data_IF_060459184820
#
_entry.id   IF_060459184820
#
_cell.length_a   1.000
_cell.length_b   1.000
_cell.length_c   1.000
_cell.angle_alpha   90.00
_cell.angle_beta   90.00
_cell.angle_gamma   90.00
#
_symmetry.space_group_name_H-M   'P 1'
#
loop_
_entity.id
_entity.type
_entity.pdbx_description
1 polymer ?
#
# COMPACT_ATOMS: atom_id res chain seq x y z
N UNK A 1 31.07 -86.46 -22.49
CA UNK A 1 31.40 -86.20 -23.95
C UNK A 1 30.96 -85.24 -24.23
N UNK A 2 31.97 -84.63 -24.26
CA UNK A 2 33.19 -84.01 -25.29
C UNK A 2 32.50 -83.24 -26.07
N UNK A 3 32.90 -81.80 -26.16
CA UNK A 3 32.96 -80.71 -27.40
C UNK A 3 32.18 -80.05 -28.23
N UNK A 4 32.26 -79.00 -28.22
CA UNK A 4 32.40 -78.20 -29.95
C UNK A 4 32.16 -76.56 -29.50
N UNK A 5 33.04 -76.12 -29.72
CA UNK A 5 33.57 -74.75 -30.43
C UNK A 5 32.32 -73.59 -30.16
N UNK A 6 32.72 -72.61 -29.81
CA UNK A 6 33.75 -71.78 -29.79
C UNK A 6 34.10 -71.29 -31.37
N UNK A 7 33.30 -70.19 -31.40
CA UNK A 7 33.51 -69.43 -32.99
C UNK A 7 32.87 -68.40 -32.83
N UNK A 8 32.30 -67.08 -32.82
CA UNK A 8 31.54 -65.83 -32.94
C UNK A 8 31.69 -64.68 -32.49
N UNK A 9 32.82 -64.28 -31.88
CA UNK A 9 33.55 -63.20 -31.14
C UNK A 9 34.43 -62.06 -32.56
N UNK A 10 33.43 -62.04 -32.83
CA UNK A 10 34.01 -60.17 -34.09
C UNK A 10 33.08 -59.96 -34.73
N UNK A 11 32.81 -58.80 -35.48
CA UNK A 11 31.82 -58.06 -36.40
C UNK A 11 30.56 -58.13 -35.98
N UNK A 12 29.89 -56.74 -35.23
CA UNK A 12 29.11 -55.89 -35.32
C UNK A 12 29.01 -54.97 -34.38
N UNK A 13 30.59 -54.28 -34.03
CA UNK A 13 30.58 -52.99 -33.06
C UNK A 13 30.74 -51.57 -33.93
N UNK A 14 30.31 -51.46 -35.04
CA UNK A 14 30.10 -49.98 -35.91
C UNK A 14 29.35 -49.72 -36.52
N UNK A 15 28.66 -48.77 -36.32
CA UNK A 15 27.55 -47.85 -36.32
C UNK A 15 25.86 -48.06 -35.58
N UNK A 16 25.90 -47.13 -34.57
CA UNK A 16 25.42 -45.79 -34.77
C UNK A 16 25.70 -45.09 -33.42
N UNK A 17 26.81 -44.28 -33.31
CA UNK A 17 26.86 -42.91 -32.54
C UNK A 17 26.28 -42.32 -33.56
N UNK A 18 24.75 -41.70 -32.95
CA UNK A 18 24.06 -40.96 -33.57
C UNK A 18 24.60 -39.65 -32.77
N UNK A 19 25.41 -39.17 -33.49
CA UNK A 19 25.68 -37.42 -33.75
C UNK A 19 24.50 -37.04 -33.54
N UNK A 20 23.73 -36.70 -32.29
CA UNK A 20 22.54 -35.40 -32.88
C UNK A 20 23.37 -34.29 -33.53
N UNK A 21 23.66 -33.81 -34.55
CA UNK A 21 23.94 -33.03 -35.49
C UNK A 21 22.57 -32.40 -35.15
N UNK A 22 22.45 -31.32 -34.22
CA UNK A 22 21.63 -29.61 -34.17
C UNK A 22 22.03 -29.30 -35.77
N UNK A 23 21.35 -29.79 -36.77
CA UNK A 23 21.05 -29.64 -38.30
C UNK A 23 20.36 -28.24 -37.88
N UNK A 24 20.95 -26.99 -38.08
CA UNK A 24 20.21 -25.21 -38.15
C UNK A 24 19.63 -25.84 -39.36
N UNK A 25 18.30 -26.39 -39.07
CA UNK A 25 17.22 -26.25 -39.95
C UNK A 25 17.06 -24.81 -39.45
N UNK A 26 17.05 -23.53 -41.27
CA UNK A 26 16.93 -22.35 -41.08
C UNK A 26 15.12 -22.62 -41.20
N UNK A 27 14.41 -22.46 -40.67
CA UNK A 27 12.77 -22.18 -40.78
C UNK A 27 12.82 -21.40 -42.03
N UNK A 28 10.93 -22.09 -42.42
CA UNK A 28 11.08 -21.34 -43.50
C UNK A 28 9.86 -20.43 -43.01
N UNK A 29 8.83 -19.26 -44.02
CA UNK A 29 7.46 -18.95 -43.74
C UNK A 29 6.79 -20.19 -43.83
N UNK A 30 6.88 -21.60 -44.59
CA UNK A 30 5.96 -22.40 -44.40
C UNK A 30 5.69 -23.12 -43.64
N UNK A 31 6.56 -23.17 -43.00
CA UNK A 31 7.19 -24.34 -41.81
C UNK A 31 6.88 -23.44 -40.24
N UNK A 32 6.98 -22.22 -40.46
CA UNK A 32 6.14 -21.48 -39.63
C UNK A 32 4.79 -21.07 -39.58
N UNK A 33 3.97 -21.47 -40.84
CA UNK A 33 2.61 -21.71 -40.74
C UNK A 33 2.45 -22.47 -40.27
N UNK A 34 2.83 -23.64 -40.67
CA UNK A 34 2.61 -25.19 -40.21
C UNK A 34 2.41 -25.67 -38.85
N UNK A 35 3.50 -24.67 -38.18
CA UNK A 35 3.58 -24.97 -36.63
C UNK A 35 2.57 -24.08 -35.73
N UNK A 36 2.16 -23.14 -36.81
CA UNK A 36 0.93 -22.20 -36.08
C UNK A 36 -0.36 -23.03 -36.14
N UNK A 37 -0.84 -23.68 -37.46
CA UNK A 37 -1.98 -24.43 -37.29
C UNK A 37 -1.60 -25.48 -36.33
N UNK A 38 -0.67 -26.18 -36.26
CA UNK A 38 -0.42 -27.47 -35.42
C UNK A 38 -0.32 -26.94 -34.05
N UNK A 39 -0.40 -25.52 -33.65
CA UNK A 39 -0.87 -24.72 -32.70
C UNK A 39 1.08 -25.18 -31.64
N UNK A 40 1.87 -26.19 -32.30
CA UNK A 40 3.12 -25.69 -31.19
C UNK A 40 3.99 -24.12 -31.49
N UNK A 41 3.28 -23.78 -30.64
CA UNK A 41 3.66 -22.52 -30.32
C UNK A 41 5.11 -21.99 -29.37
N UNK A 42 5.89 -23.15 -28.66
CA UNK A 42 7.09 -22.73 -28.46
C UNK A 42 7.97 -23.62 -29.57
N UNK A 43 8.01 -24.14 -30.60
CA UNK A 43 8.92 -24.55 -31.46
C UNK A 43 8.98 -23.24 -32.35
N UNK A 44 7.57 -22.90 -32.93
CA UNK A 44 7.40 -21.53 -33.54
C UNK A 44 8.13 -20.22 -33.11
N UNK A 45 7.90 -19.88 -31.40
CA UNK A 45 8.62 -18.52 -30.87
C UNK A 45 10.09 -19.07 -31.45
N UNK A 46 11.17 -20.64 -30.90
CA UNK A 46 12.21 -20.48 -31.07
C UNK A 46 12.49 -20.21 -32.27
N UNK A 47 11.55 -20.39 -33.62
CA UNK A 47 12.38 -19.99 -34.96
C UNK A 47 11.74 -19.26 -35.91
N UNK A 48 10.97 -18.52 -35.14
CA UNK A 48 10.35 -17.51 -35.63
C UNK A 48 11.22 -16.43 -35.97
N UNK A 49 12.62 -15.90 -35.76
CA UNK A 49 13.66 -14.88 -35.98
C UNK A 49 14.51 -15.75 -37.14
N UNK A 50 14.29 -16.99 -37.39
CA UNK A 50 14.86 -17.45 -38.22
C UNK A 50 15.15 -17.06 -39.93
N UNK A 51 13.84 -16.90 -39.82
CA UNK A 51 13.32 -15.95 -41.10
C UNK A 51 14.16 -14.24 -41.28
N UNK A 52 14.58 -13.90 -42.57
CA UNK A 52 15.75 -13.01 -42.39
C UNK A 52 15.03 -11.76 -42.29
N UNK A 53 15.25 -10.57 -41.40
CA UNK A 53 14.50 -9.51 -41.61
C UNK A 53 13.79 -9.21 -42.93
N UNK A 54 14.55 -9.35 -44.00
CA UNK A 54 14.24 -8.55 -45.27
C UNK A 54 13.09 -9.75 -45.68
N UNK A 55 12.71 -11.07 -44.88
CA UNK A 55 11.23 -11.50 -45.50
C UNK A 55 10.25 -11.46 -44.24
N UNK A 56 10.61 -10.58 -43.35
CA UNK A 56 9.50 -10.63 -42.26
C UNK A 56 8.65 -9.63 -42.60
N UNK A 57 7.66 -10.00 -43.54
CA UNK A 57 6.63 -8.95 -44.42
C UNK A 57 5.22 -8.86 -43.03
N UNK A 58 4.50 -8.53 -43.59
CA UNK A 58 3.06 -8.38 -43.18
C UNK A 58 3.26 -9.73 -42.18
N UNK A 59 3.04 -10.76 -43.37
CA UNK A 59 2.19 -11.98 -42.95
C UNK A 59 2.79 -12.67 -42.03
N UNK A 60 4.68 -12.75 -42.29
CA UNK A 60 4.98 -13.24 -40.97
C UNK A 60 4.57 -12.03 -39.55
N UNK A 61 4.40 -10.76 -39.84
CA UNK A 61 4.31 -10.22 -38.54
C UNK A 61 2.26 -10.85 -37.54
N UNK A 62 1.84 -10.88 -38.89
CA UNK A 62 0.58 -11.68 -38.32
C UNK A 62 0.55 -13.13 -37.82
N UNK A 63 1.42 -14.08 -38.48
CA UNK A 63 1.39 -15.15 -37.57
C UNK A 63 2.32 -15.25 -36.14
N UNK A 64 3.25 -14.07 -36.03
CA UNK A 64 3.42 -13.94 -34.83
C UNK A 64 2.39 -13.48 -33.79
N UNK A 65 1.53 -12.40 -34.03
CA UNK A 65 0.85 -11.79 -33.45
C UNK A 65 0.01 -12.84 -33.00
N UNK A 66 -0.51 -13.89 -33.80
CA UNK A 66 -1.42 -14.80 -33.85
C UNK A 66 -0.75 -16.05 -32.81
N UNK A 67 0.31 -16.19 -32.74
CA UNK A 67 1.18 -17.29 -32.23
C UNK A 67 1.29 -16.61 -30.66
N UNK A 68 1.57 -15.38 -30.75
CA UNK A 68 1.99 -15.05 -29.32
C UNK A 68 0.75 -14.83 -28.55
N UNK A 69 -0.41 -14.14 -29.13
CA UNK A 69 -1.54 -14.17 -28.47
C UNK A 69 -2.08 -15.61 -28.19
N UNK A 70 -2.46 -16.25 -28.55
CA UNK A 70 -2.81 -17.61 -28.85
C UNK A 70 -1.56 -18.58 -27.89
N UNK A 71 -0.54 -18.62 -27.40
CA UNK A 71 0.58 -19.21 -26.57
C UNK A 71 0.01 -18.20 -25.17
N UNK A 72 -0.68 -17.51 -24.89
CA UNK A 72 -0.55 -16.67 -23.65
C UNK A 72 -1.77 -17.32 -23.16
N UNK A 73 -2.83 -17.55 -23.86
CA UNK A 73 -4.40 -18.17 -24.15
C UNK A 73 -4.29 -19.73 -23.93
N UNK A 74 -3.37 -20.86 -24.10
CA UNK A 74 -2.64 -21.73 -24.12
C UNK A 74 -1.94 -22.27 -22.46
N UNK A 75 -0.92 -21.33 -22.10
CA UNK A 75 -0.53 -21.25 -21.30
C UNK A 75 -1.32 -21.29 -19.77
N UNK A 76 -2.12 -20.02 -19.95
CA UNK A 76 -3.11 -20.04 -18.99
C UNK A 76 -4.65 -20.74 -19.05
N UNK A 77 -4.79 -21.55 -19.70
CA UNK A 77 -5.73 -22.80 -19.91
C UNK A 77 -5.32 -24.12 -19.06
N UNK A 78 -4.15 -23.96 -19.62
CA UNK A 78 -3.16 -25.24 -18.75
C UNK A 78 -2.56 -24.68 -17.73
N UNK A 79 -2.89 -23.65 -17.23
CA UNK A 79 -2.22 -23.28 -15.70
C UNK A 79 -0.79 -23.71 -15.47
N UNK A 80 -0.18 -23.12 -16.77
CA UNK A 80 1.38 -23.38 -16.74
C UNK A 80 1.70 -22.08 -16.72
N UNK A 81 2.11 -21.82 -14.83
CA UNK A 81 2.21 -20.76 -14.72
C UNK A 81 4.30 -20.78 -14.32
N UNK A 82 5.02 -21.60 -14.79
CA UNK A 82 6.31 -22.02 -14.25
C UNK A 82 7.20 -20.63 -14.57
N UNK A 83 8.29 -20.59 -13.99
CA UNK A 83 9.54 -19.93 -14.70
C UNK A 83 10.06 -19.95 -15.81
N UNK A 84 9.67 -20.87 -16.24
CA UNK A 84 10.35 -21.11 -17.90
C UNK A 84 9.38 -20.58 -18.45
N UNK A 85 7.87 -20.84 -18.51
CA UNK A 85 6.96 -20.05 -19.39
C UNK A 85 6.72 -18.71 -19.18
N UNK A 86 6.83 -18.01 -17.74
CA UNK A 86 7.46 -16.87 -17.16
C UNK A 86 8.44 -15.94 -18.54
N UNK A 87 9.68 -16.61 -18.51
CA UNK A 87 10.77 -16.19 -18.70
C UNK A 87 11.05 -16.20 -20.60
N UNK A 88 10.07 -17.07 -21.16
CA UNK A 88 10.00 -17.11 -22.85
C UNK A 88 8.42 -15.60 -22.86
N UNK A 89 7.64 -15.77 -21.68
CA UNK A 89 6.54 -14.56 -22.03
C UNK A 89 7.35 -13.34 -22.22
N UNK A 90 8.12 -12.92 -21.29
CA UNK A 90 8.92 -12.00 -21.11
C UNK A 90 10.26 -11.85 -21.99
N UNK A 91 10.44 -13.04 -23.06
CA UNK A 91 11.28 -12.96 -24.31
C UNK A 91 10.38 -12.43 -25.23
N UNK A 92 9.27 -12.88 -25.38
CA UNK A 92 8.46 -12.49 -26.68
C UNK A 92 7.58 -11.16 -26.37
N UNK A 93 7.84 -9.95 -25.00
CA UNK A 93 7.12 -8.93 -24.91
C UNK A 93 8.37 -8.22 -25.60
N UNK A 94 9.82 -8.03 -25.59
CA UNK A 94 10.85 -7.50 -26.22
C UNK A 94 10.71 -7.45 -27.50
N UNK A 95 10.09 -8.24 -28.28
CA UNK A 95 9.78 -8.26 -29.16
C UNK A 95 8.75 -7.13 -29.99
N UNK A 96 9.05 -6.08 -30.89
CA UNK A 96 8.47 -4.94 -31.42
C UNK A 96 7.55 -5.06 -31.65
N UNK A 97 6.74 -6.52 -32.75
CA UNK A 97 5.52 -6.57 -33.35
C UNK A 97 4.85 -6.69 -32.28
N UNK A 98 4.90 -7.48 -31.08
CA UNK A 98 4.29 -8.18 -30.16
C UNK A 98 4.20 -7.14 -28.92
N UNK A 99 5.23 -6.12 -28.57
CA UNK A 99 4.82 -5.16 -27.67
C UNK A 99 3.92 -3.64 -28.31
N UNK A 100 3.91 -3.85 -29.09
CA UNK A 100 2.94 -2.92 -30.24
C UNK A 100 1.52 -3.43 -30.21
N UNK A 101 1.30 -4.59 -29.99
CA UNK A 101 -0.16 -5.03 -29.80
C UNK A 101 -1.03 -5.44 -28.59
N UNK A 102 -1.94 -4.62 -28.46
CA UNK A 102 -2.51 -3.96 -27.20
C UNK A 102 -3.25 -5.50 -26.46
N UNK A 103 -3.71 -6.40 -27.63
CA UNK A 103 -4.12 -7.73 -27.34
C UNK A 103 -3.20 -8.97 -26.55
N UNK A 104 -1.72 -8.73 -27.42
CA UNK A 104 -1.19 -9.63 -26.78
C UNK A 104 -0.21 -9.01 -25.05
N UNK A 105 -0.01 -7.45 -25.09
CA UNK A 105 -0.17 -6.59 -23.88
C UNK A 105 -0.87 -6.98 -23.17
N UNK A 106 -2.43 -6.94 -23.22
CA UNK A 106 -3.64 -7.49 -22.29
C UNK A 106 -3.12 -8.80 -22.00
N UNK A 107 -2.85 -9.66 -22.53
CA UNK A 107 -3.24 -11.13 -21.96
C UNK A 107 -1.54 -11.82 -21.31
N UNK A 108 -0.69 -10.63 -21.69
CA UNK A 108 0.79 -10.99 -21.26
C UNK A 108 0.49 -10.66 -19.51
N UNK A 109 -0.52 -9.07 -19.18
CA UNK A 109 -0.55 -8.91 -17.62
C UNK A 109 -1.16 -9.79 -17.55
N UNK A 110 -2.14 -10.49 -17.83
CA UNK A 110 -2.87 -11.62 -17.30
C UNK A 110 -2.52 -12.49 -16.63
N UNK A 111 -1.35 -13.21 -17.67
CA UNK A 111 -0.77 -14.12 -17.76
C UNK A 111 0.13 -13.81 -16.60
N UNK A 112 0.72 -13.18 -16.72
CA UNK A 112 1.96 -12.14 -15.38
C UNK A 112 1.16 -12.38 -13.79
N UNK A 113 -0.16 -11.51 -13.56
CA UNK A 113 -0.84 -11.31 -12.94
C UNK A 113 -1.14 -13.08 -11.77
N UNK A 114 -1.49 -14.03 -12.55
CA UNK A 114 -1.49 -15.44 -12.15
C UNK A 114 -0.21 -16.13 -12.08
N UNK A 115 1.40 -15.82 -12.88
CA UNK A 115 2.44 -16.16 -12.53
C UNK A 115 2.55 -15.68 -10.97
N UNK A 116 2.38 -14.36 -10.71
CA UNK A 116 2.99 -13.77 -9.80
C UNK A 116 2.49 -14.18 -8.29
N UNK A 117 0.88 -13.91 -8.40
CA UNK A 117 0.14 -14.49 -7.42
C UNK A 117 0.56 -15.73 -6.93
N UNK A 118 0.76 -16.93 -8.04
CA UNK A 118 1.13 -18.40 -7.46
C UNK A 118 2.59 -18.23 -6.82
N UNK A 119 3.36 -17.45 -7.44
CA UNK A 119 4.96 -17.42 -7.04
C UNK A 119 4.90 -16.57 -5.69
N UNK A 120 4.33 -15.92 -4.94
CA UNK A 120 3.94 -15.30 -3.67
C UNK A 120 3.41 -16.92 -2.63
N UNK A 121 2.05 -17.34 -3.20
CA UNK A 121 1.76 -18.61 -2.62
C UNK A 121 2.91 -19.66 -2.28
N UNK A 122 4.04 -19.50 -2.62
CA UNK A 122 4.76 -20.30 -2.33
C UNK A 122 6.27 -19.88 -1.71
N UNK A 123 5.47 -18.93 -0.95
CA UNK A 123 6.36 -17.88 -0.24
C UNK A 123 7.96 -17.51 -0.70
N UNK A 124 8.22 -17.30 -1.84
CA UNK A 124 9.21 -16.84 -2.66
C UNK A 124 9.24 -15.34 -2.63
N UNK A 125 8.50 -14.43 -1.65
CA UNK A 125 8.99 -13.05 -2.31
C UNK A 125 9.45 -12.38 -2.68
N UNK A 126 10.84 -12.71 -2.28
CA UNK A 126 12.37 -11.89 -3.04
C UNK A 126 11.90 -12.15 -4.49
N UNK A 127 12.17 -13.04 -4.50
CA UNK A 127 11.80 -14.14 -6.30
C UNK A 127 10.91 -13.26 -7.10
N UNK A 128 10.20 -13.52 -6.53
CA UNK A 128 8.98 -12.63 -7.16
C UNK A 128 9.05 -11.22 -7.28
N UNK A 129 9.40 -10.58 -6.16
CA UNK A 129 9.63 -9.31 -6.29
C UNK A 129 10.65 -8.24 -7.43
N UNK A 130 11.37 -9.64 -7.68
CA UNK A 130 12.83 -9.49 -8.86
C UNK A 130 11.69 -9.63 -10.15
N UNK A 131 11.20 -11.01 -10.01
CA UNK A 131 10.34 -11.03 -11.53
C UNK A 131 9.55 -9.87 -11.80
N UNK A 132 8.60 -9.47 -10.51
CA UNK A 132 7.93 -8.29 -10.86
C UNK A 132 8.56 -7.01 -11.49
N UNK A 133 9.37 -6.98 -11.33
CA UNK A 133 10.68 -5.88 -11.41
C UNK A 133 10.95 -5.64 -13.04
N UNK A 134 11.30 -7.19 -13.13
CA UNK A 134 11.41 -7.87 -14.27
C UNK A 134 10.53 -7.32 -15.45
N UNK A 135 9.18 -7.59 -15.09
CA UNK A 135 7.87 -7.59 -16.22
C UNK A 135 7.77 -5.97 -15.96
N UNK A 136 7.98 -5.36 -14.92
CA UNK A 136 7.97 -3.63 -15.00
C UNK A 136 8.49 -3.01 -16.19
N UNK A 137 10.03 -3.42 -15.67
CA UNK A 137 10.81 -2.72 -16.68
C UNK A 137 11.36 -3.01 -17.77
N UNK A 138 10.41 -4.47 -18.59
CA UNK A 138 10.48 -4.97 -20.12
C UNK A 138 9.35 -4.14 -20.94
N UNK A 139 8.79 -4.20 -20.25
CA UNK A 139 7.15 -3.73 -20.58
C UNK A 139 6.27 -2.88 -19.29
N UNK A 140 6.17 -1.89 -19.21
CA UNK A 140 5.10 -1.55 -18.15
C UNK A 140 3.92 -2.30 -18.56
N UNK A 141 3.16 -2.62 -17.70
CA UNK A 141 1.66 -2.59 -18.18
C UNK A 141 0.83 -1.57 -17.73
N UNK A 142 -0.49 -1.97 -17.65
CA UNK A 142 -1.72 -1.10 -18.19
C UNK A 142 -2.07 -0.22 -16.85
N UNK A 143 -2.48 0.63 -16.15
CA UNK A 143 -3.29 1.61 -14.78
C UNK A 143 -3.56 0.45 -14.09
N UNK A 144 -4.37 -0.33 -14.58
CA UNK A 144 -5.72 -1.61 -13.92
C UNK A 144 -4.15 -2.36 -13.18
N UNK A 145 -3.39 -2.87 -14.10
CA UNK A 145 -2.45 -3.81 -13.90
C UNK A 145 -1.25 -3.58 -12.87
N UNK A 146 -0.97 -2.35 -13.12
CA UNK A 146 -0.30 -1.44 -11.71
C UNK A 146 -1.22 -1.47 -10.60
N UNK A 147 -2.29 -1.47 -10.46
CA UNK A 147 -2.94 -1.33 -9.36
C UNK A 147 -3.21 -2.74 -8.74
N UNK A 148 -3.41 -3.91 -9.25
CA UNK A 148 -4.00 -5.08 -9.03
C UNK A 148 -2.63 -5.94 -8.47
N UNK A 149 -1.02 -5.35 -8.77
CA UNK A 149 0.10 -5.56 -8.30
C UNK A 149 0.39 -5.13 -6.95
N UNK A 150 -0.11 -3.60 -7.32
CA UNK A 150 0.73 -2.97 -5.78
C UNK A 150 -0.25 -3.77 -4.78
N UNK A 151 -1.58 -4.12 -5.30
CA UNK A 151 -2.20 -4.74 -3.96
C UNK A 151 -1.81 -6.34 -3.40
N UNK A 152 -0.96 -6.90 -4.76
CA UNK A 152 -0.64 -8.36 -4.59
C UNK A 152 0.49 -8.03 -3.95
N UNK A 153 1.42 -7.24 -3.87
CA UNK A 153 2.92 -7.00 -3.35
C UNK A 153 2.61 -6.12 -1.93
N UNK A 154 1.66 -5.49 -1.84
CA UNK A 154 1.26 -4.71 -0.60
C UNK A 154 1.87 -4.95 0.59
N UNK A 155 1.84 -6.70 0.90
CA UNK A 155 2.32 -7.31 2.32
C UNK A 155 3.66 -7.75 2.33
N UNK A 156 3.89 -7.80 1.35
CA UNK A 156 5.96 -8.48 0.80
C UNK A 156 6.21 -7.76 0.38
N UNK A 157 6.19 -6.10 -0.18
CA UNK A 157 7.58 -5.20 -0.17
C UNK A 157 7.15 -3.76 0.23
N UNK A 158 7.88 -3.26 1.08
CA UNK A 158 8.03 -1.40 1.08
C UNK A 158 7.53 -0.90 -0.11
N UNK A 159 6.38 0.37 -0.12
CA UNK A 159 6.46 1.02 -0.60
C UNK A 159 7.38 1.76 -1.74
N UNK A 160 8.66 1.72 -1.10
CA UNK A 160 9.53 2.24 -2.10
C UNK A 160 9.87 0.85 -3.18
N UNK A 161 9.84 -0.15 -2.89
CA UNK A 161 10.00 -1.18 -4.02
C UNK A 161 9.05 -0.83 -4.90
N UNK A 162 8.22 -0.82 -4.81
CA UNK A 162 6.70 -0.54 -5.30
C UNK A 162 6.31 0.98 -5.97
N UNK A 163 7.69 1.85 -5.91
CA UNK A 163 7.20 3.02 -6.33
C UNK A 163 6.86 3.50 -8.24
N UNK A 164 7.60 2.68 -8.64
CA UNK A 164 7.18 2.87 -10.09
C UNK A 164 5.86 2.67 -10.45
N UNK A 165 5.00 1.41 -9.94
CA UNK A 165 3.69 1.13 -9.72
C UNK A 165 2.99 1.99 -9.37
N UNK A 166 3.09 2.76 -7.78
CA UNK A 166 2.39 3.57 -7.30
C UNK A 166 2.46 4.44 -7.75
N UNK A 167 3.20 4.94 -8.62
CA UNK A 167 3.16 6.61 -9.40
C UNK A 167 3.29 6.38 -10.75
N UNK A 168 3.24 5.28 -11.24
CA UNK A 168 2.22 5.18 -12.34
C UNK A 168 0.64 5.02 -12.36
N UNK A 169 -0.20 4.66 -11.12
CA UNK A 169 -1.45 4.83 -10.94
C UNK A 169 -1.80 6.23 -10.24
N UNK A 170 -0.74 6.73 -9.78
CA UNK A 170 -1.34 7.83 -8.62
C UNK A 170 -1.42 9.04 -9.35
N UNK A 171 -0.05 9.18 -10.31
CA UNK A 171 0.26 10.30 -11.32
C UNK A 171 -1.21 10.26 -12.33
N UNK A 172 -1.82 9.01 -12.66
CA UNK A 172 -2.91 8.93 -14.08
C UNK A 172 -4.12 9.83 -13.67
N UNK A 173 -4.67 11.06 -14.57
CA UNK A 173 -5.65 10.81 -13.93
C UNK A 173 -6.73 10.36 -13.92
N UNK A 174 -6.97 9.52 -14.91
CA UNK A 174 -8.09 8.24 -15.44
C UNK A 174 -7.73 6.99 -14.33
N UNK A 175 -7.03 7.07 -14.07
CA UNK A 175 -6.61 6.04 -12.40
C UNK A 175 -7.76 6.12 -11.00
N UNK A 176 -8.21 7.41 -10.55
CA UNK A 176 -8.73 8.21 -9.60
C UNK A 176 -9.68 6.78 -9.15
N UNK A 177 -10.33 6.19 -9.14
CA UNK A 177 -10.91 5.07 -8.73
C UNK A 177 -10.26 3.77 -7.85
N UNK A 178 -8.81 3.84 -8.72
CA UNK A 178 -8.20 3.33 -7.50
C UNK A 178 -7.25 3.69 -6.74
N UNK A 179 -7.51 5.37 -6.79
CA UNK A 179 -6.39 6.33 -5.84
C UNK A 179 -7.12 6.39 -4.01
N UNK A 180 -8.70 6.04 -3.78
CA UNK A 180 -9.27 5.68 -2.90
C UNK A 180 -9.19 4.34 -2.02
N UNK A 181 -8.65 3.26 -2.89
CA UNK A 181 -8.51 2.18 -2.14
C UNK A 181 -7.36 2.22 -0.85
N UNK A 182 -7.54 1.88 0.09
CA UNK A 182 -6.98 1.88 1.22
C UNK A 182 -5.60 1.23 1.20
N UNK A 183 -5.34 -0.16 0.67
CA UNK A 183 -4.10 -0.61 0.15
C UNK A 183 -2.95 0.88 -0.46
N UNK A 184 -3.93 1.23 -1.75
CA UNK A 184 -3.25 2.14 -2.40
C UNK A 184 -2.91 3.12 -1.62
N UNK A 185 -3.95 3.78 -1.03
CA UNK A 185 -3.84 5.39 -0.14
C UNK A 185 -2.47 5.05 1.05
N UNK A 186 -2.68 4.21 1.40
CA UNK A 186 -1.64 3.37 2.59
C UNK A 186 -0.10 3.70 2.04
N UNK A 187 -0.02 2.83 0.85
CA UNK A 187 1.22 3.01 0.46
C UNK A 187 1.76 4.24 -0.82
N UNK A 188 0.94 5.05 -0.88
CA UNK A 188 1.30 6.04 -1.70
C UNK A 188 1.23 7.69 -0.47
N UNK A 189 0.87 7.54 0.79
CA UNK A 189 0.99 7.65 1.63
C UNK A 189 2.53 7.54 2.04
N UNK A 190 3.07 6.32 2.39
CA UNK A 190 4.13 5.95 2.77
C UNK A 190 5.24 6.64 1.94
N UNK A 191 5.06 6.03 0.67
CA UNK A 191 5.76 6.63 -0.51
C UNK A 191 6.67 8.52 0.12
N UNK A 192 5.22 9.52 -0.50
CA UNK A 192 5.33 10.74 0.20
C UNK A 192 5.92 10.80 1.27
N UNK A 193 5.62 10.51 2.59
CA UNK A 193 6.36 10.44 3.39
C UNK A 193 7.83 9.99 3.99
N UNK A 194 8.03 9.32 2.98
CA UNK A 194 9.25 8.49 3.19
C UNK A 194 10.67 9.72 2.17
N UNK A 195 10.34 10.39 1.44
CA UNK A 195 10.65 11.29 0.30
C UNK A 195 10.89 12.43 1.13
N UNK A 196 10.12 12.87 2.07
CA UNK A 196 10.04 14.06 3.24
C UNK A 196 10.97 13.99 4.53
N UNK A 197 11.80 14.77 5.07
CA UNK A 197 12.15 15.35 6.21
C UNK A 197 11.18 14.81 7.72
N UNK A 198 11.45 14.40 8.40
CA UNK A 198 10.92 14.21 10.08
C UNK A 198 9.90 16.16 9.55
N UNK A 199 10.80 17.11 9.88
CA UNK A 199 10.29 18.68 9.98
C UNK A 199 10.34 19.34 8.51
N UNK A 200 10.11 18.25 7.56
CA UNK A 200 9.33 19.53 6.27
C UNK A 200 8.46 20.61 6.44
N UNK A 201 8.51 21.54 5.80
CA UNK A 201 8.04 22.35 5.21
C UNK A 201 6.57 22.45 4.28
N UNK A 202 5.82 23.00 4.35
CA UNK A 202 4.54 23.53 3.66
C UNK A 202 5.10 23.27 2.25
N UNK A 203 6.12 24.16 1.57
CA UNK A 203 6.61 23.77 -0.04
C UNK A 203 7.16 22.77 0.01
N UNK A 204 7.93 21.69 0.59
CA UNK A 204 8.16 20.54 0.45
C UNK A 204 6.93 19.31 0.42
N UNK A 205 6.05 19.45 1.08
CA UNK A 205 4.93 19.12 1.07
C UNK A 205 4.26 19.20 -0.42
N UNK A 206 4.13 20.33 -0.66
CA UNK A 206 3.54 20.44 -1.85
C UNK A 206 4.11 19.92 -2.95
N UNK A 207 5.22 20.14 -3.10
CA UNK A 207 6.54 19.63 -4.10
C UNK A 207 5.92 18.11 -4.30
N UNK A 208 6.03 17.58 -2.94
CA UNK A 208 6.10 15.79 -3.13
C UNK A 208 4.61 15.39 -3.45
N UNK A 209 3.55 16.41 -3.26
CA UNK A 209 2.10 15.65 -3.77
C UNK A 209 2.54 16.12 -5.20
N UNK A 210 2.67 17.25 -5.79
CA UNK A 210 2.58 17.24 -6.99
C UNK A 210 3.30 16.25 -7.89
N UNK A 211 4.41 15.94 -7.42
CA UNK A 211 5.16 15.07 -7.93
C UNK A 211 5.12 13.48 -8.12
N UNK A 212 3.96 13.30 -6.90
CA UNK A 212 3.22 11.85 -6.60
C UNK A 212 2.00 11.64 -6.80
N UNK A 213 1.30 12.40 -7.38
CA UNK A 213 -0.45 12.51 -7.68
C UNK A 213 -0.84 13.44 -8.43
N UNK A 214 -1.87 13.09 -9.15
CA UNK A 214 -2.71 14.14 -9.99
C UNK A 214 -3.54 14.63 -8.85
N UNK A 215 -4.20 15.79 -9.44
CA UNK A 215 -5.40 16.60 -8.76
C UNK A 215 -6.13 15.02 -8.61
N UNK A 216 -6.82 14.54 -9.20
CA UNK A 216 -7.88 13.93 -9.36
C UNK A 216 -8.02 12.75 -8.17
N UNK A 217 -6.92 11.90 -8.36
CA UNK A 217 -6.04 11.14 -7.14
C UNK A 217 -6.13 11.32 -5.85
N UNK A 218 -5.56 12.81 -5.80
CA UNK A 218 -5.38 13.52 -4.29
C UNK A 218 -6.97 13.44 -3.84
N UNK A 219 -8.14 14.08 -4.86
CA UNK A 219 -9.06 14.45 -4.14
C UNK A 219 -9.86 13.08 -3.55
N UNK A 220 -9.32 11.99 -4.39
CA UNK A 220 -9.92 10.34 -3.80
C UNK A 220 -9.25 9.88 -2.62
N UNK A 221 -8.18 10.14 -2.74
CA UNK A 221 -6.95 9.71 -1.42
C UNK A 221 -7.41 10.52 -0.01
N UNK A 222 -7.28 12.28 -0.64
CA UNK A 222 -7.50 13.13 0.86
C UNK A 222 -8.48 12.77 2.06
N UNK A 223 -9.86 12.06 1.63
CA UNK A 223 -10.81 11.38 2.76
C UNK A 223 -10.44 10.44 3.40
N UNK A 224 -9.83 9.05 2.85
CA UNK A 224 -9.15 8.28 3.18
C UNK A 224 -8.35 8.97 4.11
N UNK A 225 -6.86 9.10 4.03
CA UNK A 225 -6.28 10.43 5.06
C UNK A 225 -6.77 10.84 6.66
N UNK A 226 -8.07 11.80 6.09
CA UNK A 226 -8.02 12.49 7.08
C UNK A 226 -8.55 11.38 7.93
N UNK A 227 -9.39 10.52 7.44
CA UNK A 227 -9.46 9.31 8.84
C UNK A 227 -8.46 8.37 9.15
N UNK A 228 -7.58 8.98 9.09
CA UNK A 228 -6.32 8.17 9.87
C UNK A 228 -5.55 9.06 10.91
N UNK A 229 -5.85 10.50 10.93
CA UNK A 229 -5.96 11.81 11.58
C UNK A 229 -5.92 10.99 13.30
N UNK A 230 -7.13 10.06 13.43
CA UNK A 230 -7.28 10.10 15.01
C UNK A 230 -6.94 7.71 15.02
N UNK A 231 -6.66 7.38 14.19
CA UNK A 231 -6.42 6.08 14.06
C UNK A 231 -4.64 5.63 14.25
N UNK A 232 -3.76 6.88 13.55
CA UNK A 232 -2.23 6.46 13.15
C UNK A 232 -2.04 6.68 14.78
N UNK A 233 -0.44 6.03 14.30
CA UNK A 233 0.33 6.51 15.96
C UNK A 233 0.75 8.08 15.62
N UNK A 234 0.32 8.94 17.03
CA UNK A 234 0.93 10.65 17.07
C UNK A 234 1.83 11.07 16.05
N UNK A 235 3.25 10.25 16.06
CA UNK A 235 3.96 11.03 15.06
C UNK A 235 3.91 10.98 13.34
N UNK A 236 3.37 9.81 13.10
CA UNK A 236 2.86 9.63 12.00
C UNK A 236 1.65 10.62 11.65
N UNK A 237 0.24 10.65 12.60
CA UNK A 237 -1.10 11.65 12.31
C UNK A 237 -0.40 12.93 12.19
N UNK A 238 0.89 13.80 13.10
CA UNK A 238 1.09 14.57 12.86
C UNK A 238 1.52 15.06 11.47
N UNK A 239 2.38 14.25 10.72
CA UNK A 239 3.02 14.15 9.62
C UNK A 239 1.95 13.94 8.50
N UNK A 240 0.67 13.27 8.69
CA UNK A 240 -0.55 13.55 8.20
C UNK A 240 -1.11 14.35 7.87
N UNK A 241 -1.18 15.07 9.54
CA UNK A 241 -1.87 16.66 9.20
C UNK A 241 -1.01 17.41 8.58
N UNK A 242 0.10 17.43 8.84
CA UNK A 242 0.56 18.51 8.11
C UNK A 242 0.88 18.64 6.55
N UNK A 243 0.97 17.33 5.64
CA UNK A 243 0.71 16.84 4.34
C UNK A 243 -0.63 17.46 3.96
N UNK A 244 -1.89 17.28 4.68
CA UNK A 244 -3.22 17.60 4.22
C UNK A 244 -3.34 19.09 4.18
N UNK A 245 -3.25 19.67 5.33
CA UNK A 245 -2.82 21.33 5.39
C UNK A 245 -2.08 21.66 4.52
N UNK A 246 -0.80 21.41 3.90
CA UNK A 246 0.02 22.33 2.51
C UNK A 246 -1.21 22.08 1.63
N UNK A 247 -1.94 21.55 1.02
CA UNK A 247 -3.54 21.66 0.45
C UNK A 247 -4.49 22.04 0.64
N UNK A 248 -4.84 22.54 2.16
CA UNK A 248 -5.69 23.68 2.70
C UNK A 248 -6.74 22.73 2.09
N UNK A 249 -6.31 21.26 2.69
CA UNK A 249 -7.87 20.28 2.27
C UNK A 249 -8.63 20.07 3.74
N UNK A 250 -8.08 20.46 4.46
CA UNK A 250 -8.63 20.33 6.34
C UNK A 250 -9.61 21.85 6.28
N UNK A 251 -10.86 21.29 6.41
CA UNK A 251 -11.53 23.15 7.29
C UNK A 251 -11.45 22.79 8.73
N UNK A 252 -11.79 24.68 8.70
CA UNK A 252 -11.60 24.57 10.30
C UNK A 252 -11.86 24.03 11.39
N UNK A 253 -13.15 23.51 11.26
CA UNK A 253 -13.67 22.19 11.95
C UNK A 253 -13.00 21.14 12.13
N UNK A 254 -11.83 20.40 10.89
CA UNK A 254 -11.51 19.29 11.16
C UNK A 254 -9.91 19.97 11.96
N UNK A 255 -9.33 20.97 11.79
CA UNK A 255 -8.08 21.35 11.81
C UNK A 255 -8.60 21.34 13.42
N UNK A 256 -9.12 22.00 14.29
CA UNK A 256 -9.94 22.45 15.17
C UNK A 256 -10.47 21.07 16.52
N UNK A 257 -10.46 20.40 15.78
CA UNK A 257 -10.92 18.71 16.19
C UNK A 257 -9.69 18.00 16.19
N UNK A 258 -8.87 17.94 15.06
CA UNK A 258 -7.38 17.12 15.46
C UNK A 258 -6.30 17.75 16.53
N UNK A 259 -6.38 19.29 16.21
CA UNK A 259 -5.45 19.66 17.20
C UNK A 259 -5.45 19.47 18.65
N UNK A 260 -7.02 19.86 18.87
CA UNK A 260 -7.78 19.17 20.41
C UNK A 260 -7.00 17.86 20.68
N UNK A 261 -7.35 16.93 19.80
CA UNK A 261 -7.45 15.73 19.86
C UNK A 261 -5.53 15.67 20.30
N UNK A 262 -4.98 15.89 19.47
CA UNK A 262 -3.59 16.02 19.44
C UNK A 262 -3.14 16.79 21.21
N UNK A 263 -3.52 17.72 21.61
CA UNK A 263 -2.83 18.42 22.19
C UNK A 263 -3.94 16.96 23.52
N UNK A 264 -4.74 16.34 23.72
CA UNK A 264 -5.06 15.48 24.62
C UNK A 264 -4.56 13.99 24.58
N UNK A 265 -3.14 13.87 23.23
CA UNK A 265 -2.81 12.77 23.14
C UNK A 265 -1.33 12.49 23.96
N UNK A 266 -1.35 13.77 24.48
CA UNK A 266 0.29 14.31 24.77
C UNK A 266 1.67 14.47 23.57
N UNK A 267 1.10 15.48 23.09
CA UNK A 267 1.81 15.80 22.32
C UNK A 267 3.53 16.30 22.57
N UNK A 268 4.46 15.70 21.83
CA UNK A 268 5.93 15.85 21.84
C UNK A 268 6.41 17.39 21.44
N UNK A 269 7.21 18.23 22.24
CA UNK A 269 7.63 19.50 22.26
C UNK A 269 8.15 19.65 20.88
N UNK A 270 8.03 20.64 19.83
CA UNK A 270 8.21 21.31 18.18
C UNK A 270 6.91 21.82 17.99
N UNK A 271 7.17 21.86 16.88
CA UNK A 271 5.95 22.83 15.81
C UNK A 271 4.42 22.05 16.15
N UNK A 272 4.28 20.51 15.69
CA UNK A 272 3.27 20.51 15.82
C UNK A 272 2.13 20.62 17.61
N UNK A 273 2.91 20.79 18.93
CA UNK A 273 2.67 21.29 19.74
C UNK A 273 2.75 23.15 19.85
N UNK A 274 3.23 23.54 19.49
CA UNK A 274 3.05 24.97 19.05
C UNK A 274 1.65 25.20 18.54
N UNK A 275 1.44 24.46 17.18
CA UNK A 275 0.20 24.60 16.10
C UNK A 275 -0.88 24.29 17.25
N UNK A 276 -0.96 23.17 18.33
CA UNK A 276 -2.27 22.30 18.89
C UNK A 276 -2.15 23.71 19.99
N UNK A 277 -1.05 23.88 20.76
CA UNK A 277 -1.36 24.90 21.84
C UNK A 277 -2.38 26.06 21.61
N UNK A 278 -1.77 26.65 20.85
CA UNK A 278 -2.11 28.47 20.29
C UNK A 278 -3.84 27.73 19.60
N UNK A 279 -4.04 26.53 18.92
CA UNK A 279 -5.27 26.23 18.84
C UNK A 279 -6.57 25.99 19.81
N UNK A 280 -5.52 25.51 20.72
CA UNK A 280 -6.48 25.07 22.05
C UNK A 280 -6.88 26.67 22.78
N UNK A 281 -5.81 27.65 22.19
CA UNK A 281 -5.86 29.00 23.11
C UNK A 281 -7.38 29.79 22.14
N UNK A 282 -7.27 29.71 20.91
CA UNK A 282 -7.91 30.25 20.18
C UNK A 282 -9.62 29.70 20.75
N UNK A 283 -9.93 28.98 20.73
CA UNK A 283 -10.87 28.04 21.06
C UNK A 283 -11.29 28.36 22.13
N UNK A 284 -10.73 28.60 23.45
CA UNK A 284 -11.18 29.28 24.66
C UNK A 284 -11.90 30.44 24.36
N UNK A 285 -11.83 31.41 23.21
CA UNK A 285 -12.68 32.59 23.16
C UNK A 285 -13.96 31.94 21.73
N UNK A 286 -14.24 31.31 21.17
CA UNK A 286 -15.06 31.23 20.40
C UNK A 286 -15.78 29.67 20.87
N UNK A 287 -16.90 30.10 21.31
CA UNK A 287 -17.80 29.25 22.20
C UNK A 287 -18.54 27.89 21.54
N UNK A 288 -19.37 28.54 20.24
CA UNK A 288 -19.77 27.58 19.05
C UNK A 288 -18.45 26.13 18.85
N UNK A 289 -17.24 27.02 18.27
CA UNK A 289 -16.64 26.01 17.57
C UNK A 289 -15.69 25.04 18.96
N UNK A 290 -15.82 25.49 19.81
CA UNK A 290 -15.60 24.46 21.08
C UNK A 290 -16.90 23.17 21.22
N UNK A 291 -17.99 23.67 21.22
CA UNK A 291 -19.06 22.80 21.29
C UNK A 291 -18.93 21.90 20.30
N UNK A 292 -18.80 21.95 18.84
CA UNK A 292 -18.52 21.57 17.63
C UNK A 292 -17.01 20.80 18.01
N UNK A 293 -16.23 21.12 18.58
CA UNK A 293 -14.91 19.43 18.96
C UNK A 293 -15.55 18.97 20.48
N UNK A 294 -16.14 19.33 20.81
CA UNK A 294 -16.37 18.77 22.45
C UNK A 294 -17.35 17.58 21.50
N UNK A 295 -18.60 17.85 20.83
CA UNK A 295 -19.33 17.03 20.22
C UNK A 295 -18.06 15.89 19.23
N UNK A 296 -16.92 15.83 18.60
CA UNK A 296 -16.56 15.58 17.67
C UNK A 296 -15.78 14.30 18.59
N UNK A 297 -14.98 14.73 19.92
CA UNK A 297 -14.05 14.45 20.25
C UNK A 297 -15.11 13.44 21.35
N UNK A 298 -16.04 13.85 21.79
CA UNK A 298 -16.84 12.60 22.38
C UNK A 298 -17.81 11.74 21.25
N UNK A 299 -17.45 11.59 20.38
CA UNK A 299 -17.57 10.55 19.46
C UNK A 299 -16.29 9.38 19.75
N UNK A 300 -15.31 9.43 19.88
CA UNK A 300 -14.31 8.78 20.20
C UNK A 300 -14.17 7.78 21.23
N UNK A 301 -13.90 6.63 20.77
CA UNK A 301 -13.43 5.70 22.01
C UNK A 301 -12.77 5.19 21.50
N UNK A 302 -11.64 4.72 22.79
CA UNK A 302 -11.86 5.94 24.11
C UNK A 302 -11.67 7.19 24.16
N UNK A 303 -12.36 8.32 24.88
CA UNK A 303 -11.53 9.64 24.87
C UNK A 303 -10.76 10.05 25.04
N UNK A 304 -9.80 10.81 24.36
CA UNK A 304 -8.55 11.02 24.49
C UNK A 304 -8.37 11.34 25.77
N UNK A 305 -7.09 10.97 26.24
CA UNK A 305 -6.84 11.94 27.81
C UNK A 305 -5.43 11.00 28.28
N UNK A 306 -4.71 10.80 26.94
CA UNK A 306 -3.30 10.40 27.10
C UNK A 306 -2.49 11.73 28.16
N UNK A 307 -2.67 12.37 28.03
CA UNK A 307 -2.25 13.75 28.61
C UNK A 307 -2.28 13.54 29.72
N UNK A 308 -3.43 13.17 30.37
CA UNK A 308 -3.46 13.12 31.95
C UNK A 308 -2.50 12.02 32.57
N UNK A 309 -2.04 10.94 31.54
CA UNK A 309 -1.39 9.95 32.26
C UNK A 309 0.70 10.56 32.07
N UNK A 310 0.56 11.85 31.30
CA UNK A 310 2.06 12.12 30.94
C UNK A 310 2.72 11.72 32.69
N UNK A 311 4.28 11.59 32.29
CA UNK A 311 4.87 11.42 33.19
C UNK A 311 6.54 12.58 32.28
N UNK A 312 7.18 13.56 33.79
CA UNK A 312 6.81 13.29 34.74
C UNK A 312 5.49 14.56 34.91
N UNK A 313 5.58 14.78 36.35
CA UNK A 313 3.96 15.81 36.44
C UNK A 313 4.17 17.45 35.97
N UNK A 314 5.15 17.80 36.15
CA UNK A 314 5.81 19.65 36.00
C UNK A 314 5.08 19.55 34.66
N UNK A 315 5.36 18.60 33.77
CA UNK A 315 5.48 18.88 32.50
C UNK A 315 3.53 18.87 32.27
N UNK A 316 3.03 17.64 32.87
CA UNK A 316 1.45 17.89 32.36
C UNK A 316 0.75 19.21 33.20
N UNK A 317 1.45 20.04 34.66
CA UNK A 317 0.83 20.73 34.79
C UNK A 317 0.37 21.91 34.22
N UNK A 318 1.38 22.45 33.28
CA UNK A 318 0.85 23.66 32.25
C UNK A 318 0.09 22.99 31.17
N UNK A 319 0.27 22.06 31.04
CA UNK A 319 -0.11 21.77 29.60
C UNK A 319 -2.09 21.80 29.88
N UNK A 320 -2.56 21.13 31.15
CA UNK A 320 -3.43 20.45 31.86
C UNK A 320 -4.18 22.39 31.99
N UNK A 321 -3.57 22.83 32.44
CA UNK A 321 -4.33 24.49 33.55
C UNK A 321 -4.82 25.15 32.21
N UNK A 322 -3.73 25.16 30.90
CA UNK A 322 -4.28 25.94 29.27
C UNK A 322 -5.26 24.87 29.26
N UNK A 323 -5.38 23.68 29.31
CA UNK A 323 -6.59 22.96 28.58
C UNK A 323 -7.88 23.46 29.19
N UNK A 324 -7.74 23.44 30.62
CA UNK A 324 -8.88 23.43 31.61
C UNK A 324 -9.24 24.85 31.23
N UNK A 325 -8.47 26.02 31.30
CA UNK A 325 -8.80 27.02 31.04
C UNK A 325 -9.69 27.71 29.61
N UNK A 326 -9.15 26.58 28.65
CA UNK A 326 -9.51 26.89 27.63
C UNK A 326 -10.74 26.07 27.14
N UNK A 327 -10.67 24.81 27.72
CA UNK A 327 -11.93 24.15 27.29
C UNK A 327 -12.47 23.08 28.61
N UNK A 328 -13.10 23.61 29.48
CA UNK A 328 -13.34 23.02 30.67
C UNK A 328 -14.49 22.26 30.13
N UNK A 329 -15.12 22.56 29.45
CA UNK A 329 -16.84 21.53 29.25
C UNK A 329 -15.77 20.18 28.52
N UNK A 330 -14.71 20.16 28.22
CA UNK A 330 -14.54 18.68 27.98
C UNK A 330 -13.90 17.91 29.15
N UNK A 331 -13.44 18.51 30.29
CA UNK A 331 -13.30 17.85 30.78
C UNK A 331 -14.18 17.53 32.39
N UNK A 332 -15.19 18.41 32.18
CA UNK A 332 -16.14 18.31 32.91
C UNK A 332 -17.24 16.57 32.56
N UNK A 333 -17.53 16.77 30.86
CA UNK A 333 -17.76 15.51 30.40
C UNK A 333 -16.94 14.15 30.84
N UNK A 334 -15.44 14.01 30.43
CA UNK A 334 -14.18 12.81 30.76
C UNK A 334 -14.77 12.97 32.28
N UNK A 335 -14.70 13.50 33.00
CA UNK A 335 -15.21 13.03 34.26
C UNK A 335 -16.52 12.50 34.56
N UNK A 336 -17.46 13.16 34.16
CA UNK A 336 -18.75 12.45 34.35
C UNK A 336 -18.93 11.17 33.70
N UNK A 337 -18.02 11.00 32.39
CA UNK A 337 -18.29 9.55 31.85
C UNK A 337 -17.31 8.57 32.60
N UNK A 338 -15.90 9.09 33.29
CA UNK A 338 -15.57 8.07 33.94
C UNK A 338 -16.72 7.79 35.63
N UNK A 339 -17.38 8.61 36.04
CA UNK A 339 -18.21 8.22 37.17
C UNK A 339 -19.08 7.64 36.95
N UNK A 340 -19.66 7.45 35.77
CA UNK A 340 -20.86 6.84 35.56
C UNK A 340 -20.55 5.69 35.24
N UNK A 341 -19.16 4.78 34.31
CA UNK A 341 -18.69 4.08 33.87
C UNK A 341 -18.05 3.15 35.52
N UNK A 342 -17.53 4.14 36.54
CA UNK A 342 -17.07 3.32 37.89
C UNK A 342 -18.03 3.15 38.83
N UNK A 343 -19.54 3.87 38.65
CA UNK A 343 -20.66 3.25 38.82
C UNK A 343 -21.63 2.80 38.58
N UNK A 344 -21.54 2.27 37.24
CA UNK A 344 -22.31 1.05 36.76
C UNK A 344 -24.12 2.18 36.22
N UNK A 345 -23.82 3.25 36.59
CA UNK A 345 -24.94 4.28 35.91
C UNK A 345 -25.14 4.13 34.40
N UNK A 346 -24.17 3.99 33.61
CA UNK A 346 -24.43 3.88 32.15
C UNK A 346 -23.59 2.76 31.70
N UNK A 347 -24.16 2.20 30.94
CA UNK A 347 -23.72 0.61 29.98
C UNK A 347 -22.72 1.51 28.91
N UNK A 348 -20.93 1.02 28.78
CA UNK A 348 -20.17 1.55 27.38
C UNK A 348 -20.08 0.04 26.66
N UNK A 349 -20.48 -0.06 25.37
CA UNK A 349 -20.02 -1.34 24.93
C UNK A 349 -18.82 -1.72 24.54
N UNK A 350 -17.89 -0.55 24.32
CA UNK A 350 -16.85 -1.01 24.49
C UNK A 350 -15.76 -1.22 25.58
N UNK A 351 -16.49 -1.22 26.42
CA UNK A 351 -15.41 -0.77 27.70
C UNK A 351 -15.29 0.15 28.22
N UNK A 352 -14.09 0.23 29.08
CA UNK A 352 -13.91 1.89 30.10
C UNK A 352 -13.61 3.02 28.51
N UNK A 353 -14.62 3.96 28.78
CA UNK A 353 -14.08 5.34 27.60
C UNK A 353 -13.71 6.18 28.02
N UNK A 354 -12.99 5.93 29.31
CA UNK A 354 -11.61 6.85 30.04
C UNK A 354 -10.80 5.89 30.43
N UNK A 355 -10.19 5.37 29.70
CA UNK A 355 -9.19 4.41 30.13
C UNK A 355 -7.99 5.84 31.00
N UNK A 356 -7.98 6.86 31.21
CA UNK A 356 -6.73 7.47 31.79
C UNK A 356 -7.88 8.48 33.01
N UNK A 357 -8.68 7.79 33.37
CA UNK A 357 -9.18 8.51 34.41
C UNK A 357 -8.65 8.30 35.73
N UNK A 358 -8.47 7.33 36.22
CA UNK A 358 -7.06 6.94 37.20
C UNK A 358 -5.74 8.13 37.84
N UNK A 359 -5.12 7.94 36.68
CA UNK A 359 -3.96 9.23 36.13
C UNK A 359 -4.66 10.56 36.83
N UNK A 360 -5.92 11.13 35.97
CA UNK A 360 -6.43 12.19 36.36
C UNK A 360 -6.77 12.57 37.70
N UNK A 361 -7.24 11.54 38.28
CA UNK A 361 -7.88 12.08 39.82
C UNK A 361 -6.36 11.64 40.65
N UNK A 362 -5.54 10.80 40.24
CA UNK A 362 -4.49 10.76 40.50
C UNK A 362 -3.70 11.86 41.03
N UNK A 363 -3.53 13.29 40.65
CA UNK A 363 -2.76 14.45 40.86
C UNK A 363 -4.12 15.89 41.08
N UNK A 364 -5.42 14.87 41.12
CA UNK A 364 -6.47 16.12 41.22
C UNK A 364 -5.70 17.13 42.62
N UNK A 365 -5.44 16.72 43.46
CA UNK A 365 -4.66 17.96 44.64
C UNK A 365 -3.62 18.80 43.70
N UNK A 366 -2.95 17.98 42.90
CA UNK A 366 -1.73 18.88 42.39
C UNK A 366 -2.41 19.82 41.58
N UNK A 367 -3.40 19.55 40.85
CA UNK A 367 -4.04 20.38 39.47
C UNK A 367 -5.06 21.54 39.77
N UNK A 368 -5.78 20.98 41.59
CA UNK A 368 -6.75 21.75 42.12
C UNK A 368 -7.62 21.64 41.52
N UNK A 369 -8.22 20.57 41.00
CA UNK A 369 -9.38 19.61 39.88
C UNK A 369 -9.42 18.68 40.40
N UNK A 370 -10.64 17.97 40.09
CA UNK A 370 -11.77 18.93 39.96
C UNK A 370 -12.41 19.11 41.54
N UNK A 371 -14.05 20.35 41.14
CA UNK A 371 -14.19 20.18 42.58
C UNK A 371 -14.30 19.33 43.61
N UNK A 372 -14.31 19.23 45.03
CA UNK A 372 -14.70 18.80 46.25
C UNK A 372 -15.55 18.04 46.00
N UNK A 373 -16.91 17.73 46.41
CA UNK A 373 -17.84 17.28 45.87
C UNK A 373 -17.53 16.05 44.67
N UNK A 374 -16.97 16.35 43.58
CA UNK A 374 -16.46 15.08 42.60
C UNK A 374 -15.41 14.39 43.18
N UNK A 375 -14.53 14.70 43.39
CA UNK A 375 -13.19 14.44 44.10
C UNK A 375 -13.78 13.03 45.59
N UNK A 376 -14.69 13.44 46.30
CA UNK A 376 -15.36 12.73 47.15
C UNK A 376 -16.15 11.36 46.46
N UNK A 377 -17.09 11.76 45.39
CA UNK A 377 -18.00 11.22 44.67
C UNK A 377 -16.98 9.96 44.18
N UNK A 378 -15.63 10.23 43.15
CA UNK A 378 -14.60 9.46 43.03
C UNK A 378 -13.87 8.05 44.21
N UNK A 379 -13.73 8.84 45.17
CA UNK A 379 -12.92 8.25 46.33
C UNK A 379 -14.18 7.24 47.10
N UNK A 380 -15.63 7.64 47.14
CA UNK A 380 -16.48 6.50 47.19
C UNK A 380 -16.74 5.82 46.55
N UNK A 381 -16.84 5.77 44.96
CA UNK A 381 -16.94 4.50 44.10
C UNK A 381 -15.72 3.63 44.35
N UNK A 382 -14.28 4.18 44.07
CA UNK A 382 -13.15 3.26 44.39
C UNK A 382 -12.75 2.41 45.82
N UNK A 383 -13.70 3.21 46.95
CA UNK A 383 -13.14 1.56 47.91
C UNK A 383 -14.48 0.54 47.20
#
# INVERSE_FOLDING_TARGET
MSSMKLIFWALFTYSLLGTAQSQNTVYTIADLESLEIQKNFREFVRHAHDIRPSQRDRHWREMVISVGTQYLDDLVARKDFSKESFNEVEMLASWPVLREDLFFVAKRDRFTHRYLSQCLSQKEAKICLSQLKQFWNNLPGEVETASQLIQLFSDYAPAQELSSLILMVSRNPQARFYCGRETFAANLLNLMLNSLPIDFNESQAQKVIQNSASKECWDQWSPWAKGQLFKAPALLADRYYQLLQSKSVLSLEEQDLYLTYYFLQGPKPGDGLNRAWNRVQELAEQFERRQNVIKGLMQLDPLPGKLFAMRPIEKLKPMFKHFQKSIPEYLDRYVENCLNYMDGTKTFPHGNPTVECQDLFQYSDILNWPEPPIRQKYSAIKK
#
